data_IF_881875887888
#
_entry.id   IF_881875887888
#
_cell.length_a   1.000
_cell.length_b   1.000
_cell.length_c   1.000
_cell.angle_alpha   90.00
_cell.angle_beta   90.00
_cell.angle_gamma   90.00
#
_symmetry.space_group_name_H-M   'P 1'
#
loop_
_entity.id
_entity.type
_entity.pdbx_description
1 polymer ?
#
# COMPACT_ATOMS: atom_id res chain seq x y z
N UNK A 1 -2.36 19.91 17.51
CA UNK A 1 -1.23 19.43 17.03
C UNK A 1 0.02 20.21 16.52
N UNK A 2 -0.46 21.67 16.01
CA UNK A 2 0.36 23.21 16.26
C UNK A 2 1.19 23.36 17.23
N UNK A 3 1.04 23.10 18.60
CA UNK A 3 1.42 23.61 19.49
C UNK A 3 2.77 22.27 19.74
N UNK A 4 2.64 21.28 19.34
CA UNK A 4 3.86 20.08 19.49
C UNK A 4 4.43 20.43 18.66
N UNK A 5 4.15 20.38 17.42
CA UNK A 5 5.38 20.53 16.35
C UNK A 5 6.49 21.56 16.44
N UNK A 6 5.20 23.14 16.76
CA UNK A 6 5.76 24.00 16.86
C UNK A 6 6.90 24.72 18.05
N UNK A 7 6.59 23.46 19.01
CA UNK A 7 7.17 23.68 20.37
C UNK A 7 8.87 23.01 20.21
N UNK A 8 9.17 22.21 19.47
CA UNK A 8 10.08 21.21 18.99
C UNK A 8 10.96 21.76 17.77
N UNK A 9 10.19 22.62 16.96
CA UNK A 9 10.68 23.33 15.89
C UNK A 9 10.21 25.03 15.68
N UNK A 10 11.02 25.87 16.57
CA UNK A 10 10.95 27.26 17.14
C UNK A 10 11.03 28.37 16.07
N UNK A 11 12.03 27.64 15.23
CA UNK A 11 12.75 28.23 14.03
C UNK A 11 11.75 28.46 13.21
N UNK A 12 10.87 27.24 13.01
CA UNK A 12 9.75 27.61 11.53
C UNK A 12 8.78 28.20 11.93
N UNK A 13 8.05 28.98 10.67
CA UNK A 13 7.28 30.03 10.67
C UNK A 13 5.97 29.28 10.75
N UNK A 14 5.04 29.78 11.43
CA UNK A 14 3.48 29.08 11.57
C UNK A 14 2.68 28.48 10.32
N UNK A 15 3.53 29.18 9.12
CA UNK A 15 2.90 28.63 7.63
C UNK A 15 3.58 27.37 7.39
N UNK A 16 4.79 27.59 7.91
CA UNK A 16 5.85 26.52 7.48
C UNK A 16 5.36 25.10 8.38
N UNK A 17 5.08 25.37 9.31
CA UNK A 17 4.13 24.13 10.19
C UNK A 17 2.84 23.63 9.94
N UNK A 18 1.78 24.81 9.75
CA UNK A 18 0.76 24.44 9.40
C UNK A 18 0.65 23.28 7.92
N UNK A 19 1.95 23.90 6.73
CA UNK A 19 1.97 23.01 5.67
C UNK A 19 2.32 21.58 5.92
N UNK A 20 3.45 21.58 7.03
CA UNK A 20 4.05 20.50 7.24
C UNK A 20 2.71 18.96 7.84
N UNK A 21 2.16 20.43 8.68
CA UNK A 21 1.20 19.37 9.56
C UNK A 21 -0.32 19.42 8.25
N UNK A 22 -0.72 19.99 7.51
CA UNK A 22 -1.57 19.38 6.03
C UNK A 22 -0.93 18.52 5.22
N UNK A 23 0.43 18.39 4.91
CA UNK A 23 1.12 17.10 4.43
C UNK A 23 0.91 15.40 5.38
N UNK A 24 0.59 16.18 6.31
CA UNK A 24 0.35 14.73 7.18
C UNK A 24 -1.13 14.62 7.59
N UNK A 25 -1.83 15.22 6.64
CA UNK A 25 -3.44 15.34 6.96
C UNK A 25 -4.12 15.84 7.76
N UNK A 26 -3.63 16.91 8.55
CA UNK A 26 -3.86 17.85 9.37
C UNK A 26 -4.55 18.88 9.19
N UNK A 27 -5.95 19.22 8.61
CA UNK A 27 -6.52 19.98 8.01
C UNK A 27 -7.54 20.51 8.80
N UNK A 28 -7.82 21.87 8.60
CA UNK A 28 -8.95 23.26 9.23
C UNK A 28 -8.70 22.83 10.74
N UNK A 29 -9.72 22.41 11.32
CA UNK A 29 -9.56 22.59 13.13
C UNK A 29 -8.40 21.36 13.97
N UNK A 30 -8.67 20.14 13.14
CA UNK A 30 -7.43 19.08 13.55
C UNK A 30 -6.33 19.76 14.01
N UNK A 31 -5.67 20.78 13.52
CA UNK A 31 -4.23 21.29 13.66
C UNK A 31 -4.52 22.13 14.87
N UNK A 32 -5.70 22.60 15.56
CA UNK A 32 -5.75 22.66 17.23
C UNK A 32 -6.11 21.72 18.38
N UNK A 33 -6.45 20.23 17.79
CA UNK A 33 -6.81 19.40 18.90
C UNK A 33 -5.02 19.02 19.46
N UNK A 34 -5.63 18.96 20.96
CA UNK A 34 -4.44 18.59 21.80
C UNK A 34 -3.62 16.73 21.89
N UNK A 35 -2.78 16.93 21.82
CA UNK A 35 -2.44 15.23 21.43
C UNK A 35 -2.88 14.12 22.33
N UNK A 36 -3.83 14.96 23.69
CA UNK A 36 -4.68 13.63 24.06
C UNK A 36 -5.66 13.43 23.24
N UNK A 37 -6.26 13.91 22.63
CA UNK A 37 -7.38 14.33 21.68
C UNK A 37 -7.35 13.10 20.56
N UNK A 38 -6.05 13.51 20.14
CA UNK A 38 -6.13 12.28 18.76
C UNK A 38 -6.07 10.89 19.22
N UNK A 39 -6.31 10.30 18.13
CA UNK A 39 -6.57 8.86 17.67
C UNK A 39 -4.81 8.27 17.45
N UNK A 40 -5.25 6.78 17.93
CA UNK A 40 -3.64 6.17 17.60
C UNK A 40 -3.10 6.30 16.49
N UNK A 41 -3.60 6.78 14.51
CA UNK A 41 -3.33 7.04 13.63
C UNK A 41 -2.92 8.21 13.67
N UNK A 42 -3.47 9.30 13.96
CA UNK A 42 -2.98 10.46 14.43
C UNK A 42 -1.89 11.25 14.85
N UNK A 43 -1.81 10.10 16.24
CA UNK A 43 -0.45 10.48 16.89
C UNK A 43 0.19 9.93 16.31
N UNK A 44 0.41 8.59 15.61
CA UNK A 44 1.38 7.82 14.47
C UNK A 44 1.66 8.89 13.46
N UNK A 45 0.94 9.97 13.24
CA UNK A 45 1.17 11.02 11.72
C UNK A 45 2.12 12.03 12.29
N UNK A 46 1.68 12.49 13.81
CA UNK A 46 2.78 13.31 14.32
C UNK A 46 3.84 12.83 14.66
N UNK A 47 3.95 11.25 15.23
CA UNK A 47 5.14 11.06 15.19
C UNK A 47 6.33 10.94 13.97
N UNK A 48 5.83 10.70 12.78
CA UNK A 48 6.43 10.56 11.33
C UNK A 48 6.54 12.23 11.35
N UNK A 49 5.98 13.03 10.91
CA UNK A 49 6.15 14.51 10.55
C UNK A 49 7.13 14.88 11.79
N UNK A 50 7.23 14.40 12.72
CA UNK A 50 8.54 15.04 13.47
C UNK A 50 9.68 14.66 13.21
N UNK A 51 9.66 12.85 13.19
CA UNK A 51 11.13 12.51 12.18
C UNK A 51 11.28 13.14 11.25
N UNK A 52 10.48 13.47 10.00
CA UNK A 52 10.90 14.12 8.71
C UNK A 52 11.67 15.37 8.89
N UNK A 53 10.96 16.53 10.02
CA UNK A 53 11.14 17.71 10.12
C UNK A 53 12.52 17.65 11.59
N UNK A 54 13.08 16.24 12.27
CA UNK A 54 13.92 16.35 13.05
C UNK A 54 15.46 16.22 12.19
N UNK A 55 15.90 16.52 10.61
CA UNK A 55 16.65 16.16 9.91
C UNK A 55 17.66 15.25 9.94
N UNK A 56 17.11 14.07 10.01
CA UNK A 56 18.13 12.91 10.69
C UNK A 56 18.82 12.50 9.26
N UNK A 57 19.83 11.73 9.47
CA UNK A 57 20.49 11.23 8.27
C UNK A 57 20.12 9.34 7.88
N UNK A 58 19.71 9.21 9.00
CA UNK A 58 19.63 7.82 8.40
C UNK A 58 17.72 7.69 9.80
N UNK A 59 17.20 6.94 8.90
CA UNK A 59 15.43 6.59 9.58
C UNK A 59 15.31 5.17 9.38
N UNK A 60 14.90 4.66 10.71
CA UNK A 60 14.68 2.94 11.10
C UNK A 60 13.18 3.25 11.23
N UNK A 61 12.16 2.39 9.73
CA UNK A 61 11.00 2.28 10.22
C UNK A 61 10.59 0.50 10.23
N UNK A 62 9.73 0.32 10.95
CA UNK A 62 9.27 -0.60 11.06
C UNK A 62 8.01 -1.02 11.00
N UNK A 63 7.65 -1.53 10.44
CA UNK A 63 5.98 -1.46 10.30
C UNK A 63 4.99 0.08 9.94
N UNK A 64 5.31 0.78 8.92
CA UNK A 64 5.38 2.31 9.11
C UNK A 64 4.02 2.67 8.62
N UNK A 65 3.49 1.65 8.02
CA UNK A 65 1.63 1.70 7.56
C UNK A 65 0.81 0.91 7.98
N UNK A 66 0.91 0.39 9.28
CA UNK A 66 -0.24 -0.43 10.33
C UNK A 66 -0.47 0.89 10.61
N UNK A 67 -2.16 0.60 10.81
CA UNK A 67 -3.20 1.34 11.50
C UNK A 67 -3.57 2.74 10.94
N UNK A 68 -3.30 2.67 9.06
CA UNK A 68 -3.25 3.74 7.91
C UNK A 68 -3.96 3.22 7.61
N UNK A 69 -5.13 4.40 7.19
CA UNK A 69 -6.01 4.15 5.93
C UNK A 69 -5.17 4.16 4.44
N UNK A 70 -6.03 3.83 3.57
CA UNK A 70 -4.82 3.74 2.16
C UNK A 70 -5.05 5.10 1.44
N UNK A 71 -5.79 6.20 1.88
CA UNK A 71 -5.30 7.76 1.60
C UNK A 71 -4.35 8.16 2.44
N UNK A 72 -4.12 7.62 3.59
CA UNK A 72 -3.02 8.24 4.48
C UNK A 72 -1.58 7.34 4.07
N UNK A 73 -1.58 6.38 3.89
CA UNK A 73 -0.36 5.56 3.56
C UNK A 73 0.14 6.05 2.07
N UNK A 74 -0.72 6.61 1.11
CA UNK A 74 -0.27 6.89 -0.29
C UNK A 74 0.61 8.59 -0.02
N UNK A 75 -0.27 9.19 1.08
CA UNK A 75 0.40 10.88 1.84
C UNK A 75 1.51 10.50 2.00
N UNK A 76 1.55 9.38 3.42
CA UNK A 76 2.68 8.89 4.07
C UNK A 76 4.18 8.79 3.17
N UNK A 77 3.45 7.54 1.55
CA UNK A 77 4.87 7.50 0.64
C UNK A 77 5.12 8.57 -0.17
N UNK A 78 4.54 9.53 -0.21
CA UNK A 78 4.73 10.54 -0.76
C UNK A 78 5.82 11.32 -0.30
N UNK A 79 5.21 11.53 0.77
CA UNK A 79 6.30 12.45 2.01
C UNK A 79 7.37 11.56 2.07
N UNK A 80 7.45 10.49 2.36
CA UNK A 80 8.90 9.76 2.74
C UNK A 80 9.97 9.66 0.94
N UNK A 81 9.09 9.76 -0.01
CA UNK A 81 9.99 9.76 -0.90
C UNK A 81 10.75 10.76 -1.20
N UNK A 82 9.91 12.50 -0.38
CA UNK A 82 10.91 13.39 -0.67
C UNK A 82 11.96 13.58 0.40
N UNK A 83 12.30 12.30 1.14
CA UNK A 83 13.09 12.86 2.33
C UNK A 83 14.40 12.03 1.72
N UNK A 84 15.58 13.08 2.18
CA UNK A 84 16.84 13.60 1.98
C UNK A 84 17.83 12.50 2.20
N UNK A 85 17.07 11.91 3.41
CA UNK A 85 18.09 11.00 4.06
C UNK A 85 17.97 9.32 3.68
N UNK A 86 18.64 8.31 3.99
CA UNK A 86 18.89 6.72 4.06
C UNK A 86 17.60 6.71 5.09
N UNK A 87 16.86 5.82 4.19
CA UNK A 87 15.85 5.18 5.03
C UNK A 87 16.20 3.30 5.13
N UNK A 88 16.06 2.86 6.39
CA UNK A 88 15.71 1.48 6.54
C UNK A 88 14.35 0.88 6.63
N UNK A 89 13.69 0.33 6.21
CA UNK A 89 12.36 -0.06 6.14
C UNK A 89 12.66 -1.36 6.35
N UNK A 90 11.31 -1.96 7.47
CA UNK A 90 10.80 -3.37 7.59
C UNK A 90 9.13 -3.51 7.08
N UNK A 91 8.64 -3.82 6.09
CA UNK A 91 6.96 -3.89 5.98
C UNK A 91 6.87 -5.07 5.46
N UNK A 92 5.65 -5.21 5.57
CA UNK A 92 5.03 -6.17 4.76
C UNK A 92 4.22 -6.01 3.89
N UNK A 93 4.01 -4.67 3.76
CA UNK A 93 3.45 -3.79 2.39
C UNK A 93 4.48 -4.01 1.53
N UNK A 94 4.00 -4.74 0.32
CA UNK A 94 4.77 -4.74 -1.40
C UNK A 94 4.98 -3.53 -1.97
N UNK A 95 3.76 -2.83 -1.73
CA UNK A 95 3.66 -1.59 -2.99
C UNK A 95 4.68 -0.50 -2.02
N UNK A 96 4.37 -0.05 -0.93
CA UNK A 96 5.36 0.71 -0.04
C UNK A 96 6.57 0.37 -0.19
N UNK A 97 6.91 -0.80 -0.15
CA UNK A 97 8.14 -1.65 -0.22
C UNK A 97 8.69 -0.60 -1.67
N UNK A 98 8.16 -1.24 -2.93
CA UNK A 98 8.51 -1.07 -3.82
C UNK A 98 8.47 0.64 -4.35
N UNK A 99 7.95 1.31 -3.94
CA UNK A 99 7.63 2.31 -4.23
C UNK A 99 9.09 3.26 -3.53
N UNK A 100 9.30 2.78 -2.13
CA UNK A 100 10.15 3.63 -1.63
C UNK A 100 11.92 3.25 -1.51
N UNK A 101 11.85 1.80 -1.80
CA UNK A 101 12.86 0.75 -1.84
C UNK A 101 13.65 1.01 -3.27
N UNK A 102 15.14 1.79 -3.27
CA UNK A 102 16.20 1.39 -4.30
C UNK A 102 17.10 0.08 -3.98
N UNK A 103 16.79 -0.59 -2.67
CA UNK A 103 17.54 -1.70 -2.75
C UNK A 103 16.81 -2.91 -1.86
N UNK A 104 17.37 -4.17 -1.96
CA UNK A 104 16.05 -5.19 -1.03
C UNK A 104 17.28 -5.64 -0.43
N UNK A 105 16.82 -6.10 1.07
CA UNK A 105 18.31 -6.96 2.03
C UNK A 105 17.41 -7.93 2.28
N UNK A 106 17.37 -9.39 1.37
CA UNK A 106 16.84 -10.33 2.04
C UNK A 106 17.39 -11.21 3.06
N UNK A 107 17.39 -11.04 4.11
CA UNK A 107 17.59 -12.02 5.62
C UNK A 107 17.33 -13.50 5.10
N UNK A 108 18.65 -14.17 5.47
CA UNK A 108 19.17 -15.72 5.12
C UNK A 108 19.29 -16.43 6.44
N UNK A 109 19.84 -17.83 6.47
CA UNK A 109 20.44 -18.35 8.01
C UNK A 109 22.01 -18.17 7.76
N UNK A 110 22.66 -17.49 7.08
CA UNK A 110 23.87 -17.29 6.86
C UNK A 110 24.18 -15.26 6.93
N UNK A 111 23.26 -14.39 6.99
CA UNK A 111 23.69 -13.30 6.65
C UNK A 111 22.17 -12.53 6.15
N UNK A 112 22.77 -11.66 5.38
CA UNK A 112 21.92 -11.05 4.24
C UNK A 112 22.43 -11.44 2.71
N UNK A 113 21.44 -11.37 1.74
CA UNK A 113 21.98 -10.96 0.66
C UNK A 113 21.16 -9.87 0.12
N UNK A 114 22.06 -9.17 -1.06
CA UNK A 114 21.28 -7.28 -1.46
C UNK A 114 21.02 -7.78 -2.47
N UNK A 115 20.02 -6.88 -3.24
CA UNK A 115 19.56 -6.97 -4.80
C UNK A 115 19.29 -5.46 -4.85
N UNK A 116 20.10 -4.65 -5.39
CA UNK A 116 19.94 -3.56 -6.17
C UNK A 116 18.85 -3.07 -6.88
N UNK A 117 17.93 -2.73 -6.68
CA UNK A 117 16.47 -2.61 -7.52
C UNK A 117 15.43 -2.54 -6.11
N UNK A 118 14.20 -2.48 -6.64
CA UNK A 118 13.24 -2.19 -6.06
C UNK A 118 12.46 -3.87 -5.87
N UNK A 119 11.37 -3.72 -5.18
CA UNK A 119 10.99 -5.37 -4.80
C UNK A 119 10.28 -6.23 -5.85
N UNK A 120 10.17 -5.85 -7.49
CA UNK A 120 9.66 -6.22 -8.39
C UNK A 120 11.06 -7.04 -9.23
N UNK A 121 12.47 -6.20 -8.79
CA UNK A 121 13.46 -6.42 -9.59
C UNK A 121 14.04 -7.30 -8.69
N UNK A 122 13.79 -7.67 -7.19
CA UNK A 122 13.99 -8.68 -6.42
C UNK A 122 13.28 -9.93 -6.55
N UNK A 123 12.41 -9.59 -6.83
CA UNK A 123 11.25 -11.17 -7.28
C UNK A 123 12.05 -12.47 -8.60
N UNK A 124 12.11 -11.35 -9.99
CA UNK A 124 12.76 -11.60 -10.89
C UNK A 124 14.11 -12.57 -10.71
N UNK A 125 15.04 -11.44 -10.21
CA UNK A 125 16.26 -12.10 -9.49
C UNK A 125 16.08 -13.51 -8.44
N UNK A 126 15.78 -13.40 -7.80
CA UNK A 126 14.73 -14.51 -6.91
C UNK A 126 14.53 -16.00 -7.69
N UNK A 127 13.23 -15.80 -8.43
CA UNK A 127 12.59 -16.54 -9.37
C UNK A 127 13.94 -17.28 -10.49
N UNK A 128 14.74 -16.01 -10.83
CA UNK A 128 16.30 -16.84 -11.30
C UNK A 128 17.31 -17.58 -10.94
N UNK A 129 17.26 -17.44 -9.42
CA UNK A 129 18.26 -18.15 -8.64
C UNK A 129 17.96 -19.64 -8.33
N UNK A 130 16.27 -19.57 -7.73
CA UNK A 130 15.60 -20.55 -7.65
C UNK A 130 15.70 -21.90 -8.98
N UNK A 131 16.07 -22.17 -10.15
CA UNK A 131 16.32 -23.01 -10.83
C UNK A 131 18.00 -23.24 -10.78
N UNK A 132 18.87 -22.54 -10.33
CA UNK A 132 20.43 -22.76 -10.35
C UNK A 132 21.15 -23.38 -9.26
N UNK A 133 20.62 -23.66 -7.83
CA UNK A 133 20.90 -24.81 -6.81
C UNK A 133 20.73 -26.05 -7.60
N UNK A 134 19.75 -26.50 -8.37
CA UNK A 134 19.68 -27.91 -9.27
C UNK A 134 20.22 -27.88 -10.71
N UNK A 135 21.55 -27.52 -10.70
CA UNK A 135 22.72 -27.85 -11.97
C UNK A 135 24.04 -27.60 -11.67
N UNK A 136 24.33 -28.85 -11.03
CA UNK A 136 25.90 -28.87 -11.23
C UNK A 136 26.65 -27.90 -13.10
N UNK A 137 27.98 -27.69 -12.79
CA UNK A 137 29.13 -27.65 -13.83
C UNK A 137 28.58 -27.91 -15.20
N UNK A 138 28.18 -26.77 -16.12
CA UNK A 138 28.93 -27.24 -17.38
C UNK A 138 29.15 -25.75 -18.58
N UNK A 139 30.29 -25.21 -18.79
CA UNK A 139 30.28 -24.22 -19.96
C UNK A 139 29.93 -23.68 -20.90
N UNK A 140 29.49 -22.45 -20.86
CA UNK A 140 29.76 -21.66 -22.13
C UNK A 140 28.60 -22.16 -23.61
N UNK A 141 28.37 -20.52 -24.34
CA UNK A 141 27.28 -20.50 -25.24
C UNK A 141 26.31 -20.89 -25.97
N UNK A 142 25.31 -20.13 -26.08
CA UNK A 142 24.64 -19.40 -27.05
C UNK A 142 23.78 -18.15 -26.82
N UNK A 143 24.05 -17.05 -28.07
CA UNK A 143 23.64 -15.70 -27.49
C UNK A 143 22.49 -16.76 -28.60
N UNK A 144 21.26 -16.06 -28.61
CA UNK A 144 20.28 -16.03 -30.07
C UNK A 144 18.97 -16.82 -30.16
N UNK A 145 19.12 -17.40 -29.08
CA UNK A 145 17.53 -18.64 -29.27
C UNK A 145 16.49 -18.11 -28.40
N UNK A 146 16.38 -17.16 -27.37
CA UNK A 146 15.93 -16.53 -26.37
C UNK A 146 14.62 -16.02 -26.57
N UNK A 147 14.33 -14.80 -27.66
CA UNK A 147 13.67 -13.60 -27.82
C UNK A 147 12.58 -14.14 -28.48
N UNK A 148 12.13 -15.46 -29.06
CA UNK A 148 11.00 -15.97 -29.28
C UNK A 148 9.93 -17.10 -27.87
N UNK A 149 10.69 -17.37 -27.09
CA UNK A 149 9.99 -17.44 -26.09
C UNK A 149 9.89 -16.74 -25.15
N UNK A 150 10.71 -15.43 -24.53
CA UNK A 150 10.52 -14.51 -23.89
C UNK A 150 9.17 -14.12 -24.34
N UNK A 151 9.20 -13.77 -25.85
CA UNK A 151 8.26 -12.76 -26.20
C UNK A 151 6.32 -13.43 -26.46
N UNK A 152 6.39 -15.09 -26.24
CA UNK A 152 5.18 -15.43 -26.42
C UNK A 152 5.02 -16.11 -24.91
N UNK A 153 6.25 -15.94 -23.88
CA UNK A 153 5.59 -15.64 -22.13
C UNK A 153 5.11 -14.51 -21.51
N UNK A 154 5.46 -13.63 -22.14
CA UNK A 154 4.78 -12.18 -21.84
C UNK A 154 3.70 -11.69 -22.63
N UNK A 155 3.31 -12.47 -23.73
CA UNK A 155 2.14 -12.55 -24.56
C UNK A 155 1.08 -13.02 -23.39
N UNK A 156 1.75 -14.45 -23.12
CA UNK A 156 0.80 -15.22 -21.98
C UNK A 156 0.31 -14.32 -21.04
N UNK A 157 1.47 -14.27 -19.99
CA UNK A 157 1.37 -13.06 -18.97
C UNK A 157 0.52 -11.88 -19.21
N UNK A 158 0.28 -11.14 -19.96
CA UNK A 158 -0.36 -10.00 -20.29
C UNK A 158 -2.06 -10.33 -20.78
N UNK A 159 -1.93 -11.87 -21.58
CA UNK A 159 -3.33 -12.65 -21.54
C UNK A 159 -3.97 -12.70 -20.02
N UNK A 160 -2.91 -13.59 -19.34
CA UNK A 160 -3.49 -13.81 -17.82
C UNK A 160 -4.34 -13.00 -17.16
N UNK A 161 -3.33 -11.32 -16.99
CA UNK A 161 -3.40 -9.98 -16.31
C UNK A 161 -4.79 -9.53 -16.70
N UNK A 162 -4.94 -9.83 -18.23
CA UNK A 162 -6.03 -8.78 -18.67
C UNK A 162 -7.45 -10.02 -18.76
N UNK A 163 -7.25 -11.39 -18.51
CA UNK A 163 -8.30 -12.06 -18.44
C UNK A 163 -8.75 -11.86 -16.44
N UNK A 164 -7.78 -12.00 -15.86
CA UNK A 164 -7.82 -11.54 -14.22
C UNK A 164 -8.72 -10.67 -13.89
N UNK A 165 -7.74 -8.87 -15.39
CA UNK A 165 -8.89 -7.62 -14.67
C UNK A 165 -10.12 -8.14 -15.33
N UNK A 166 -10.52 -8.30 -16.12
CA UNK A 166 -11.99 -8.47 -16.80
C UNK A 166 -13.01 -9.79 -15.66
N UNK A 167 -12.17 -10.80 -15.16
CA UNK A 167 -12.82 -11.09 -13.83
C UNK A 167 -13.45 -10.35 -12.74
N UNK A 168 -12.58 -9.57 -12.62
CA UNK A 168 -12.11 -8.80 -10.66
C UNK A 168 -13.16 -7.77 -11.35
N UNK A 169 -13.61 -7.58 -12.66
CA UNK A 169 -14.79 -6.01 -13.47
C UNK A 169 -16.15 -7.23 -12.69
N UNK A 170 -15.76 -8.61 -13.54
CA UNK A 170 -17.40 -9.08 -13.35
C UNK A 170 -17.53 -9.29 -11.91
N UNK A 171 -17.10 -9.63 -10.91
CA UNK A 171 -17.41 -9.72 -9.41
C UNK A 171 -17.72 -8.61 -9.32
N UNK A 172 -16.54 -7.19 -9.06
CA UNK A 172 -17.29 -5.79 -8.61
C UNK A 172 -18.44 -5.67 -9.52
N UNK A 173 -18.93 -5.93 -10.51
CA UNK A 173 -20.65 -5.31 -10.75
C UNK A 173 -21.48 -6.48 -10.41
N UNK A 174 -21.00 -7.99 -9.87
CA UNK A 174 -21.85 -8.72 -9.65
C UNK A 174 -21.97 -7.98 -7.98
N UNK A 175 -21.12 -7.66 -7.45
CA UNK A 175 -21.26 -7.40 -5.63
C UNK A 175 -21.85 -5.86 -5.73
N UNK A 176 -21.66 -5.33 -7.01
CA UNK A 176 -22.64 -3.82 -6.90
C UNK A 176 -24.15 -4.41 -6.84
N UNK A 177 -24.25 -5.28 -7.90
CA UNK A 177 -26.18 -5.47 -7.55
C UNK A 177 -26.11 -6.56 -6.46
N UNK A 178 -25.37 -6.94 -5.94
CA UNK A 178 -26.20 -8.09 -4.60
C UNK A 178 -26.41 -7.01 -3.29
N UNK A 179 -25.30 -5.52 -3.18
CA UNK A 179 -25.46 -4.58 -2.98
C UNK A 179 -27.00 -4.09 -2.77
N UNK A 180 -26.98 -3.20 -4.03
CA UNK A 180 -28.08 -2.79 -4.52
C UNK A 180 -29.55 -3.38 -4.04
N UNK A 181 -29.61 -4.67 -4.54
CA UNK A 181 -30.68 -5.90 -3.78
C UNK A 181 -30.56 -5.78 -2.48
N UNK A 182 -29.85 -5.65 -1.58
CA UNK A 182 -29.53 -5.45 -0.41
C UNK A 182 -30.35 -4.04 0.63
N UNK A 183 -29.78 -3.00 -0.31
CA UNK A 183 -30.34 -1.71 -0.11
C UNK A 183 -31.72 -1.95 -0.18
N UNK A 184 -32.07 -2.31 -1.34
CA UNK A 184 -33.75 -2.41 -1.85
C UNK A 184 -34.59 -3.07 -0.41
N UNK A 185 -33.29 -4.11 -0.27
CA UNK A 185 -34.69 -4.86 0.81
C UNK A 185 -34.60 -3.97 2.49
N UNK A 186 -33.61 -3.82 2.63
CA UNK A 186 -33.73 -2.80 3.59
C UNK A 186 -34.76 -1.53 4.10
N UNK A 187 -35.25 -1.40 2.38
CA UNK A 187 -36.30 -0.15 2.34
C UNK A 187 -37.53 -0.61 2.94
N UNK A 188 -37.54 -2.15 2.53
CA UNK A 188 -39.24 -2.54 3.05
C UNK A 188 -39.82 -2.51 4.60
N UNK A 189 -40.49 -2.00 4.15
CA UNK A 189 -41.55 -1.43 5.75
C UNK A 189 -41.68 -3.31 6.17
N UNK A 190 -41.37 -4.60 5.84
CA UNK A 190 -40.96 -5.86 6.44
C UNK A 190 -39.39 -5.73 6.97
N UNK A 191 -38.62 -5.33 6.95
CA UNK A 191 -37.23 -5.49 7.09
C UNK A 191 -37.03 -4.08 8.61
N UNK A 192 -37.46 -2.78 7.81
CA UNK A 192 -37.42 -1.78 9.00
C UNK A 192 -38.29 -1.77 10.47
N UNK A 193 -39.15 -2.80 10.29
CA UNK A 193 -40.46 -3.22 11.49
C UNK A 193 -39.66 -4.15 12.51
N UNK A 194 -38.85 -4.76 11.93
CA UNK A 194 -37.77 -6.21 12.30
C UNK A 194 -36.60 -5.94 12.58
N UNK A 195 -36.30 -5.42 13.77
CA UNK A 195 -35.17 -5.15 14.58
C UNK A 195 -34.03 -5.87 14.04
N UNK A 196 -33.89 -7.33 14.51
CA UNK A 196 -33.45 -8.37 14.28
C UNK A 196 -32.90 -8.72 12.48
N UNK A 197 -33.90 -8.67 11.99
CA UNK A 197 -34.12 -8.77 10.04
C UNK A 197 -32.65 -7.56 10.04
N UNK A 198 -33.41 -6.21 10.70
CA UNK A 198 -32.62 -4.77 10.04
C UNK A 198 -30.97 -5.03 10.96
N UNK A 199 -30.56 -5.53 11.30
CA UNK A 199 -29.15 -5.79 12.23
C UNK A 199 -28.77 -6.56 11.18
N UNK A 200 -29.18 -8.05 10.68
CA UNK A 200 -28.03 -9.09 9.93
C UNK A 200 -28.52 -8.53 8.65
N UNK A 201 -28.96 -7.62 8.14
CA UNK A 201 -29.20 -7.62 6.77
C UNK A 201 -28.19 -5.68 6.66
N UNK A 202 -28.17 -5.39 7.62
CA UNK A 202 -27.16 -4.09 7.64
C UNK A 202 -25.61 -4.86 7.74
N UNK A 203 -25.02 -5.41 8.43
CA UNK A 203 -24.23 -6.45 8.73
C UNK A 203 -23.64 -7.30 7.81
N UNK A 204 -24.76 -7.31 7.04
CA UNK A 204 -24.65 -8.37 5.66
C UNK A 204 -23.82 -6.96 4.53
N UNK A 205 -24.62 -6.21 4.51
CA UNK A 205 -24.37 -4.58 3.73
C UNK A 205 -22.94 -4.49 4.01
N UNK A 206 -22.57 -4.44 5.16
CA UNK A 206 -21.12 -3.87 5.52
C UNK A 206 -20.13 -4.90 4.80
N UNK A 207 -20.01 -6.02 5.00
CA UNK A 207 -19.55 -6.90 4.77
C UNK A 207 -19.42 -7.42 3.06
N UNK A 208 -20.29 -6.98 2.58
CA UNK A 208 -20.58 -7.17 1.04
C UNK A 208 -19.98 -5.37 0.67
N UNK A 209 -19.72 -4.50 1.35
CA UNK A 209 -19.37 -3.38 0.91
C UNK A 209 -17.77 -3.45 1.15
N UNK A 210 -17.13 -4.28 2.50
CA UNK A 210 -16.13 -4.35 2.35
C UNK A 210 -15.45 -5.47 1.21
N UNK A 211 -16.13 -6.27 0.94
CA UNK A 211 -15.71 -7.44 -0.06
C UNK A 211 -15.44 -6.43 -1.13
N UNK A 212 -16.56 -5.27 -1.89
CA UNK A 212 -16.38 -4.76 -3.20
C UNK A 212 -15.21 -3.87 -2.75
N UNK A 213 -15.11 -3.55 -1.91
CA UNK A 213 -13.59 -2.33 -1.08
C UNK A 213 -11.90 -2.93 -2.13
N UNK A 214 -12.01 -4.14 -1.39
CA UNK A 214 -11.55 -5.52 -1.58
C UNK A 214 -10.84 -5.32 -3.21
N UNK A 215 -12.36 -5.95 -3.79
CA UNK A 215 -11.87 -6.43 -5.29
C UNK A 215 -11.83 -5.17 -5.70
N UNK A 216 -11.80 -3.88 -5.68
CA UNK A 216 -11.35 -2.42 -6.08
C UNK A 216 -10.11 -2.35 -6.22
N UNK A 217 -9.63 -2.51 -4.91
CA UNK A 217 -8.28 -2.59 -4.93
C UNK A 217 -7.61 -3.56 -5.68
N UNK A 218 -8.01 -4.54 -5.83
CA UNK A 218 -7.41 -5.73 -6.52
C UNK A 218 -7.60 -5.23 -8.17
N UNK A 219 -8.28 -4.60 -8.83
CA UNK A 219 -8.89 -4.32 -9.80
C UNK A 219 -8.02 -2.73 -10.61
N UNK A 220 -7.63 -2.08 -8.98
CA UNK A 220 -6.58 -1.24 -9.47
C UNK A 220 -5.17 -1.66 -9.88
N UNK A 221 -4.88 -2.58 -8.62
CA UNK A 221 -3.50 -3.31 -8.75
C UNK A 221 -3.42 -3.74 -10.04
N UNK A 222 -4.36 -4.91 -10.52
CA UNK A 222 -4.56 -5.32 -11.93
C UNK A 222 -4.01 -4.71 -12.93
N UNK A 223 -4.58 -3.31 -12.92
CA UNK A 223 -4.81 -2.32 -13.90
C UNK A 223 -3.21 -1.54 -14.22
N UNK A 224 -2.86 -1.93 -12.86
CA UNK A 224 -1.29 -0.88 -13.29
C UNK A 224 0.01 -2.09 -13.65
N UNK A 225 -0.92 -3.47 -13.41
CA UNK A 225 0.28 -3.95 -13.72
C UNK A 225 0.00 -4.42 -15.62
N UNK A 226 -1.10 -4.32 -16.32
CA UNK A 226 -1.50 -4.21 -17.67
C UNK A 226 -0.82 -3.00 -18.17
N UNK A 227 -0.70 -1.71 -17.52
CA UNK A 227 -0.72 -0.43 -18.34
C UNK A 227 1.36 -0.29 -18.23
N UNK A 228 1.79 -0.95 -17.38
CA UNK A 228 3.52 -1.43 -17.67
C UNK A 228 3.82 -2.33 -18.47
#
# INVERSE_FOLDING_TARGET
AIEEVWSKYPKMTQTQVRSALAAFLFKGDDVFKKISELSGGERARIALLNLMLGGYNLLLLDEPTNHLDAFSREELENNLLDYDGTMLIVSHDRYFINKLSSRILELGENGFTEYLGNYDYYIEKKAARQPAEIKAGTAKKSEKVNDYKLKKEQASQQRKLKTQLTRTENDIAALEKEIEEIQEKLNTEEIQTDYEKLIEFTDLLNSKNDELLDKYSLWDELQGMVEE
#
